data_IF_302211615429
#
_entry.id   IF_302211615429
#
_cell.length_a   1.000
_cell.length_b   1.000
_cell.length_c   1.000
_cell.angle_alpha   90.00
_cell.angle_beta   90.00
_cell.angle_gamma   90.00
#
_symmetry.space_group_name_H-M   'P 1'
#
loop_
_entity.id
_entity.type
_entity.pdbx_description
1 polymer ?
#
# COMPACT_ATOMS: atom_id res chain seq x y z
N UNK A 1 -1.30 -5.62 -9.10
CA UNK A 1 -0.37 -5.31 -8.39
C UNK A 1 0.57 -4.04 -8.95
N UNK A 2 1.43 -3.96 -10.03
CA UNK A 2 2.04 -3.06 -10.96
C UNK A 2 1.43 -1.90 -10.98
N UNK A 3 -0.01 -1.64 -11.13
CA UNK A 3 -0.55 0.07 -11.20
C UNK A 3 -0.16 0.33 -9.41
N UNK A 4 -0.79 -0.48 -8.46
CA UNK A 4 -0.72 0.15 -7.68
C UNK A 4 0.90 0.60 -6.97
N UNK A 5 2.02 0.12 -7.43
CA UNK A 5 3.24 0.35 -7.11
C UNK A 5 3.55 1.73 -7.67
N UNK A 6 3.24 1.86 -9.51
CA UNK A 6 3.34 2.87 -10.50
C UNK A 6 2.32 3.86 -9.56
N UNK A 7 1.13 3.64 -8.80
CA UNK A 7 0.50 5.51 -8.52
C UNK A 7 1.20 5.61 -7.14
N UNK A 8 1.86 4.89 -6.19
CA UNK A 8 2.73 5.04 -4.96
C UNK A 8 3.62 6.21 -5.74
N UNK A 9 4.65 5.11 -6.38
CA UNK A 9 5.94 5.96 -6.73
C UNK A 9 5.33 7.49 -7.60
N UNK A 10 4.63 7.26 -8.53
CA UNK A 10 3.30 8.65 -8.83
C UNK A 10 3.15 9.70 -7.86
N UNK A 11 2.92 9.22 -6.53
CA UNK A 11 2.52 10.36 -5.13
C UNK A 11 3.29 11.01 -4.81
N UNK A 12 4.85 10.06 -4.76
CA UNK A 12 6.20 10.75 -4.24
C UNK A 12 6.70 11.71 -5.35
N UNK A 13 6.30 12.03 -6.50
CA UNK A 13 7.16 12.61 -7.38
C UNK A 13 5.46 13.88 -7.65
N UNK A 14 4.19 13.85 -7.33
CA UNK A 14 3.49 14.45 -7.52
C UNK A 14 3.27 15.56 -6.33
N UNK A 15 3.61 15.07 -4.86
CA UNK A 15 4.25 15.43 -3.47
C UNK A 15 5.42 15.89 -3.03
N UNK A 16 6.37 16.43 -4.07
CA UNK A 16 7.65 16.42 -3.72
C UNK A 16 7.97 17.62 -2.53
N UNK A 17 7.51 18.37 -2.67
CA UNK A 17 7.66 19.59 -1.74
C UNK A 17 7.38 18.95 -0.12
N UNK A 18 5.84 17.97 0.14
CA UNK A 18 5.87 17.78 1.08
C UNK A 18 7.19 16.49 1.84
N UNK A 19 7.67 15.41 0.65
CA UNK A 19 8.51 14.46 0.51
C UNK A 19 9.61 15.64 1.45
N UNK A 20 10.33 16.81 0.85
CA UNK A 20 11.21 17.47 1.11
C UNK A 20 11.07 18.19 2.47
N UNK A 21 9.91 18.57 2.40
CA UNK A 21 9.56 18.98 3.90
C UNK A 21 9.94 17.83 5.62
N UNK A 22 9.50 16.85 4.93
CA UNK A 22 9.22 15.79 5.86
C UNK A 22 11.06 15.06 6.21
N UNK A 23 11.61 15.15 5.39
CA UNK A 23 13.11 15.19 5.32
C UNK A 23 14.25 15.92 6.39
N UNK A 24 13.57 16.98 6.00
CA UNK A 24 13.96 18.19 6.88
C UNK A 24 14.03 17.96 7.96
N UNK A 25 12.19 17.72 8.37
CA UNK A 25 11.99 17.77 10.10
C UNK A 25 12.45 16.30 10.57
N UNK A 26 12.57 15.43 9.78
CA UNK A 26 13.43 14.25 9.82
C UNK A 26 14.63 14.41 10.50
N UNK A 27 16.11 14.64 9.27
CA UNK A 27 16.93 14.85 9.67
C UNK A 27 17.62 16.40 10.34
N UNK A 28 16.65 17.34 10.07
CA UNK A 28 17.19 18.69 10.50
C UNK A 28 18.09 19.34 9.41
N UNK A 29 18.09 19.13 8.17
CA UNK A 29 18.98 19.73 7.27
C UNK A 29 18.31 19.70 6.21
N UNK A 30 18.85 20.48 4.86
CA UNK A 30 17.75 20.59 3.23
C UNK A 30 18.31 18.78 2.56
N UNK A 31 17.44 18.53 1.59
CA UNK A 31 17.76 17.21 1.06
C UNK A 31 18.64 17.90 -0.06
N UNK A 32 19.75 16.98 -0.09
CA UNK A 32 20.22 17.33 -1.54
C UNK A 32 20.23 16.38 -2.89
N UNK A 33 20.15 16.73 -3.66
CA UNK A 33 19.60 16.01 -4.87
C UNK A 33 20.76 15.13 -5.10
N UNK A 34 20.81 14.05 -5.83
CA UNK A 34 22.10 13.18 -6.52
C UNK A 34 21.83 12.84 -7.89
N UNK A 35 20.80 13.27 -8.11
CA UNK A 35 20.19 12.35 -9.15
C UNK A 35 20.86 13.22 -10.62
N UNK A 36 20.86 13.12 -11.64
CA UNK A 36 21.00 13.85 -12.51
C UNK A 36 19.88 13.72 -13.61
N UNK A 37 18.94 14.64 -13.99
CA UNK A 37 17.68 14.51 -14.84
C UNK A 37 17.80 14.58 -16.31
N UNK A 38 19.21 15.16 -16.36
CA UNK A 38 19.94 15.18 -18.07
C UNK A 38 20.50 13.15 -18.09
N UNK A 39 20.21 12.23 -17.31
CA UNK A 39 20.65 10.94 -17.87
C UNK A 39 19.71 9.76 -18.01
N UNK A 40 18.60 10.73 -17.55
CA UNK A 40 17.31 9.93 -18.65
C UNK A 40 17.08 10.15 -19.78
N UNK A 41 16.17 9.43 -20.48
CA UNK A 41 15.21 8.64 -21.83
C UNK A 41 14.44 9.58 -21.79
N UNK A 42 13.65 10.42 -20.79
CA UNK A 42 12.55 10.95 -20.82
C UNK A 42 12.86 12.07 -19.66
N UNK A 43 12.15 13.38 -19.77
CA UNK A 43 11.59 14.70 -18.92
C UNK A 43 11.30 14.31 -17.47
N UNK A 44 12.18 14.38 -16.37
CA UNK A 44 12.44 14.37 -15.16
C UNK A 44 12.60 15.37 -14.58
N UNK A 45 11.79 15.63 -13.55
CA UNK A 45 11.85 17.48 -13.28
C UNK A 45 12.82 17.53 -12.33
N UNK A 46 14.09 18.88 -12.08
CA UNK A 46 15.22 18.75 -11.55
C UNK A 46 14.75 19.19 -10.21
N UNK A 47 15.37 18.82 -9.02
CA UNK A 47 14.97 19.16 -7.77
C UNK A 47 13.90 18.51 -7.35
N UNK A 48 13.33 17.35 -7.60
CA UNK A 48 12.46 16.76 -7.13
C UNK A 48 12.49 15.58 -5.94
N UNK A 49 12.67 16.03 -4.58
CA UNK A 49 12.37 15.11 -3.82
C UNK A 49 11.88 13.63 -3.90
N UNK A 50 10.59 13.43 -4.54
CA UNK A 50 9.97 11.89 -5.10
C UNK A 50 11.42 11.58 -5.57
N UNK A 51 11.20 12.06 -7.20
CA UNK A 51 12.39 11.62 -7.79
C UNK A 51 13.59 11.19 -7.18
N UNK A 52 14.17 12.01 -6.41
CA UNK A 52 15.22 11.49 -5.47
C UNK A 52 15.28 10.40 -4.53
N UNK A 53 14.29 10.27 -3.82
CA UNK A 53 13.62 9.16 -3.22
C UNK A 53 13.39 8.10 -3.93
N UNK A 54 13.12 7.93 -5.06
CA UNK A 54 13.07 6.91 -6.37
C UNK A 54 14.47 6.25 -6.87
N UNK A 55 15.31 7.27 -7.04
CA UNK A 55 16.67 7.35 -7.49
C UNK A 55 17.66 6.56 -6.47
N UNK A 56 17.44 6.95 -5.16
CA UNK A 56 17.95 6.06 -3.74
C UNK A 56 17.34 5.05 -4.10
N UNK A 57 16.33 4.89 -4.20
CA UNK A 57 15.72 3.14 -4.34
C UNK A 57 16.30 2.63 -4.67
N UNK A 58 16.52 3.02 -6.08
CA UNK A 58 16.40 2.13 -7.09
C UNK A 58 18.60 1.45 -6.71
N UNK A 59 19.59 2.63 -6.21
CA UNK A 59 19.83 2.25 -5.94
C UNK A 59 20.40 0.87 -4.58
N UNK A 60 19.21 1.25 -4.20
CA UNK A 60 19.44 0.06 -2.98
C UNK A 60 19.41 -1.57 -3.24
N UNK A 61 20.01 -2.14 -2.54
CA UNK A 61 20.05 -3.51 -2.71
C UNK A 61 18.56 -4.47 -2.47
N UNK A 62 17.80 -4.18 -3.90
CA UNK A 62 16.42 -4.44 -3.66
C UNK A 62 16.30 -5.76 -4.74
N UNK A 63 15.12 -6.99 -4.01
CA UNK A 63 15.03 -8.01 -4.44
C UNK A 63 13.50 -8.26 -4.94
N UNK A 64 13.38 -8.41 -6.49
CA UNK A 64 11.76 -8.75 -6.39
C UNK A 64 11.77 -10.13 -6.66
N UNK A 65 10.40 -9.98 -5.87
CA UNK A 65 9.37 -11.00 -5.35
C UNK A 65 8.10 -10.99 -5.88
N UNK A 66 7.81 -11.85 -7.08
CA UNK A 66 6.09 -11.43 -7.62
C UNK A 66 5.17 -12.21 -6.63
N UNK A 67 5.24 -13.07 -5.86
CA UNK A 67 4.39 -13.76 -4.76
C UNK A 67 4.55 -13.10 -3.38
N UNK A 68 3.47 -12.69 -3.31
CA UNK A 68 3.29 -11.84 -1.95
C UNK A 68 3.16 -12.69 -0.83
N UNK A 69 3.19 -13.93 -0.81
CA UNK A 69 3.78 -14.69 0.28
C UNK A 69 4.94 -15.28 1.08
N UNK A 70 5.80 -15.09 -0.30
CA UNK A 70 7.25 -15.81 -0.77
C UNK A 70 8.00 -14.08 -0.30
N UNK A 71 7.08 -12.97 -0.88
CA UNK A 71 8.20 -11.57 -0.10
C UNK A 71 7.95 -11.21 0.95
N UNK A 72 6.55 -11.83 2.05
CA UNK A 72 6.88 -11.66 3.51
C UNK A 72 7.33 -12.91 4.46
N UNK A 73 7.26 -13.65 3.52
CA UNK A 73 7.97 -14.74 3.83
C UNK A 73 9.52 -14.57 4.19
N UNK A 74 10.08 -14.13 3.10
CA UNK A 74 11.62 -13.19 3.17
C UNK A 74 11.98 -12.12 4.55
N UNK A 75 10.65 -11.32 4.45
CA UNK A 75 10.83 -10.66 5.78
C UNK A 75 10.83 -11.05 7.13
N UNK A 76 9.99 -12.52 7.23
CA UNK A 76 9.68 -12.86 8.44
C UNK A 76 11.56 -14.00 8.53
N UNK A 77 12.04 -14.25 7.51
CA UNK A 77 13.55 -14.88 7.30
C UNK A 77 14.77 -14.39 7.95
N UNK A 78 14.89 -12.80 7.82
CA UNK A 78 15.37 -11.72 7.99
C UNK A 78 15.90 -11.95 9.34
N UNK A 79 17.46 -11.46 9.97
CA UNK A 79 17.67 -11.07 11.21
C UNK A 79 17.60 -9.90 11.57
N UNK A 80 18.19 -9.72 12.77
CA UNK A 80 17.91 -8.43 13.51
C UNK A 80 19.52 -7.44 12.77
N UNK A 81 20.55 -8.54 12.71
CA UNK A 81 22.09 -7.72 12.08
C UNK A 81 21.63 -7.26 10.79
N UNK A 82 20.13 -8.26 9.64
CA UNK A 82 20.20 -7.47 8.29
C UNK A 82 18.42 -7.77 8.01
N UNK A 83 18.10 -6.53 9.03
CA UNK A 83 16.54 -6.68 8.33
C UNK A 83 15.94 -7.19 7.33
N UNK A 84 14.73 -7.41 6.95
CA UNK A 84 14.42 -7.11 5.55
C UNK A 84 13.43 -6.14 5.44
N UNK A 85 12.60 -5.09 4.53
CA UNK A 85 11.60 -4.25 4.47
C UNK A 85 10.99 -4.63 3.13
N UNK A 86 9.68 -4.76 3.00
CA UNK A 86 8.76 -4.95 2.23
C UNK A 86 7.83 -4.19 1.53
N UNK A 87 7.56 -3.78 0.48
CA UNK A 87 6.58 -3.38 -0.15
C UNK A 87 5.65 -4.64 -0.29
N UNK A 88 4.22 -4.96 0.54
CA UNK A 88 3.15 -5.82 0.52
C UNK A 88 2.16 -5.09 0.16
N UNK A 89 0.70 -5.84 -0.34
CA UNK A 89 -0.51 -5.89 0.07
C UNK A 89 -1.16 -5.54 1.13
N UNK A 90 -1.49 -5.24 2.22
CA UNK A 90 -1.92 -4.80 3.56
C UNK A 90 -2.25 -5.90 4.12
N UNK A 91 -3.00 -6.87 3.28
CA UNK A 91 -3.86 -8.17 3.81
C UNK A 91 -2.69 -9.28 4.37
N UNK A 92 -1.15 -8.80 3.73
CA UNK A 92 -0.44 -9.86 3.71
C UNK A 92 -0.46 -10.29 5.17
N UNK A 93 -0.55 -9.19 6.28
CA UNK A 93 -0.07 -9.28 7.71
C UNK A 93 -1.10 -10.55 8.07
N UNK A 94 -1.87 -10.67 7.49
CA UNK A 94 -3.07 -12.09 8.29
C UNK A 94 -1.73 -13.11 8.46
N UNK A 95 -0.46 -13.57 6.83
CA UNK A 95 0.14 -14.79 7.65
C UNK A 95 1.00 -14.58 8.98
N UNK A 96 1.03 -13.21 9.82
CA UNK A 96 1.23 -13.75 11.53
C UNK A 96 0.76 -14.66 12.24
N UNK A 97 -1.14 -14.35 11.60
CA UNK A 97 -2.01 -15.74 12.29
C UNK A 97 -1.62 -16.63 11.93
N UNK A 98 -1.70 -17.01 10.82
CA UNK A 98 -2.39 -17.81 9.65
C UNK A 98 -1.11 -18.60 9.48
N UNK A 99 0.01 -18.07 9.43
CA UNK A 99 1.12 -19.13 9.10
C UNK A 99 2.56 -18.87 10.26
N UNK A 100 1.97 -18.23 10.98
CA UNK A 100 3.19 -17.99 12.38
C UNK A 100 4.29 -16.59 12.29
N UNK A 101 4.37 -16.00 10.87
CA UNK A 101 5.17 -15.89 10.71
C UNK A 101 5.50 -13.61 11.85
N UNK A 102 6.88 -13.95 12.34
CA UNK A 102 7.25 -12.79 12.80
C UNK A 102 7.48 -11.13 11.85
N UNK A 103 6.44 -10.79 11.67
CA UNK A 103 6.31 -9.18 10.51
C UNK A 103 5.37 -8.38 11.53
N UNK A 104 5.95 -7.12 11.00
CA UNK A 104 4.58 -5.93 11.79
C UNK A 104 4.65 -4.82 10.80
N UNK A 105 3.81 -3.96 11.18
CA UNK A 105 3.83 -2.71 10.13
C UNK A 105 4.79 -2.00 10.12
N UNK A 106 5.04 -1.41 9.28
CA UNK A 106 5.94 -0.31 9.45
C UNK A 106 4.95 1.11 9.95
N UNK A 107 4.54 1.64 10.14
CA UNK A 107 3.55 3.03 10.85
C UNK A 107 4.24 3.75 11.04
N UNK A 108 3.57 4.92 10.94
CA UNK A 108 4.73 6.26 11.03
C UNK A 108 5.49 6.91 10.15
N UNK A 109 5.10 6.30 9.05
CA UNK A 109 6.61 6.34 7.44
C UNK A 109 5.93 7.92 7.16
N UNK A 110 6.35 8.79 7.29
CA UNK A 110 6.33 10.10 6.58
C UNK A 110 7.34 10.52 5.44
N UNK A 111 6.37 10.87 4.69
CA UNK A 111 4.94 11.31 4.59
C UNK A 111 4.11 10.49 4.30
N UNK A 112 4.80 9.69 3.53
CA UNK A 112 3.29 8.10 3.66
C UNK A 112 3.49 6.82 4.23
N UNK A 113 2.73 6.38 4.65
CA UNK A 113 2.67 5.42 5.39
C UNK A 113 2.41 4.17 4.17
N UNK A 114 1.17 4.28 3.43
CA UNK A 114 1.11 3.32 2.30
C UNK A 114 0.12 4.17 1.49
N UNK A 115 -0.42 3.33 0.40
CA UNK A 115 -1.36 3.90 -0.80
C UNK A 115 -2.66 2.96 -0.15
N UNK A 116 -3.82 3.84 -0.38
CA UNK A 116 -5.26 2.76 0.10
C UNK A 116 -5.69 2.86 -1.87
N UNK A 117 -5.39 1.59 -1.69
CA UNK A 117 -6.53 0.66 -3.16
C UNK A 117 -8.02 0.78 -2.62
N UNK A 118 -9.01 1.21 -3.32
CA UNK A 118 -9.98 1.01 -3.61
C UNK A 118 -10.40 0.32 -4.47
N UNK A 119 -10.94 -1.64 -3.89
CA UNK A 119 -11.56 -2.57 -4.73
C UNK A 119 -13.05 -2.25 -5.12
N UNK A 120 -13.34 -2.36 -6.32
CA UNK A 120 -14.77 -1.66 -6.88
C UNK A 120 -15.29 -2.86 -6.93
N UNK A 121 -16.79 -3.61 -7.03
CA UNK A 121 -17.56 -4.49 -7.45
C UNK A 121 -18.69 -3.34 -8.79
N UNK A 122 -18.42 -3.98 -9.87
CA UNK A 122 -19.16 -3.49 -11.10
C UNK A 122 -20.57 -4.33 -11.76
N UNK A 123 -21.38 -3.79 -12.40
CA UNK A 123 -22.14 -4.66 -13.18
C UNK A 123 -22.11 -4.49 -14.70
N UNK A 124 -21.77 -5.63 -15.02
CA UNK A 124 -21.69 -5.80 -16.20
C UNK A 124 -22.90 -5.34 -17.28
N UNK A 125 -22.65 -4.70 -18.44
CA UNK A 125 -23.24 -4.41 -19.19
C UNK A 125 -24.34 -5.10 -19.83
N UNK A 126 -23.85 -6.09 -20.18
CA UNK A 126 -24.43 -7.12 -20.73
C UNK A 126 -24.87 -8.16 -20.19
N UNK A 127 -25.31 -7.85 -19.06
CA UNK A 127 -25.73 -9.32 -17.88
C UNK A 127 -26.66 -9.79 -17.99
N UNK A 128 -27.33 -11.04 -18.12
CA UNK A 128 -28.32 -11.52 -17.73
C UNK A 128 -29.44 -11.52 -16.75
N UNK A 129 -28.74 -11.19 -15.90
CA UNK A 129 -29.17 -11.04 -14.32
C UNK A 129 -28.77 -9.75 -13.61
N UNK A 130 -29.14 -8.74 -13.98
CA UNK A 130 -28.90 -7.21 -13.50
C UNK A 130 -29.88 -7.26 -11.96
N UNK A 131 -30.42 -7.65 -11.51
CA UNK A 131 -31.32 -7.68 -10.49
C UNK A 131 -30.42 -9.12 -9.68
N UNK A 132 -30.20 -9.98 -9.96
CA UNK A 132 -28.99 -11.06 -9.22
C UNK A 132 -27.75 -10.65 -8.74
N UNK A 133 -26.96 -9.33 -10.28
CA UNK A 133 -25.56 -8.87 -9.54
C UNK A 133 -26.09 -7.70 -8.52
N UNK A 134 -27.23 -6.47 -8.30
CA UNK A 134 -27.31 -5.83 -7.12
C UNK A 134 -27.40 -6.55 -6.07
N UNK A 135 -28.30 -7.83 -6.13
CA UNK A 135 -28.41 -8.57 -4.66
C UNK A 135 -26.76 -9.01 -4.26
N UNK A 136 -26.03 -9.62 -4.99
CA UNK A 136 -24.19 -9.87 -4.99
C UNK A 136 -23.99 -8.46 -4.48
N UNK A 137 -24.13 -7.71 -4.50
CA UNK A 137 -23.13 -6.52 -4.19
C UNK A 137 -24.24 -6.30 -3.12
N UNK A 138 -25.15 -6.00 -2.90
CA UNK A 138 -25.75 -5.75 -1.52
C UNK A 138 -25.53 -6.84 -0.41
N UNK A 139 -25.29 -8.04 -0.44
CA UNK A 139 -24.94 -9.13 -0.13
C UNK A 139 -23.62 -8.80 1.04
N UNK A 140 -22.52 -8.64 -0.18
CA UNK A 140 -21.50 -8.47 0.05
C UNK A 140 -20.97 -6.87 0.95
N UNK A 141 -21.64 -5.97 0.28
CA UNK A 141 -21.35 -4.82 1.25
C UNK A 141 -22.27 -4.10 2.19
N UNK A 142 -23.11 -5.10 2.30
CA UNK A 142 -24.40 -5.32 3.58
C UNK A 142 -25.31 -4.05 3.37
N UNK A 143 -26.63 -4.51 3.91
CA UNK A 143 -27.78 -3.56 4.28
C UNK A 143 -27.67 -2.41 4.87
N UNK A 144 -28.43 -2.12 5.23
CA UNK A 144 -28.51 -0.81 5.91
C UNK A 144 -28.18 -0.49 7.62
N UNK A 145 -28.19 -1.96 7.93
CA UNK A 145 -28.09 -2.13 9.27
C UNK A 145 -26.42 -2.59 9.27
N UNK A 146 -25.81 -2.08 8.37
CA UNK A 146 -24.39 -2.42 8.44
C UNK A 146 -24.01 -3.81 8.80
N UNK A 147 -24.86 -4.65 8.59
CA UNK A 147 -24.33 -6.31 9.33
C UNK A 147 -24.50 -6.91 7.80
N UNK A 148 -23.35 -7.79 7.15
CA UNK A 148 -23.48 -8.18 5.81
C UNK A 148 -22.46 -9.82 6.33
N UNK A 149 -23.14 -10.75 6.25
CA UNK A 149 -22.60 -12.02 6.04
C UNK A 149 -21.34 -12.08 4.90
N UNK A 150 -21.91 -11.69 3.64
CA UNK A 150 -20.78 -11.44 2.65
C UNK A 150 -19.45 -10.85 2.73
N UNK A 151 -19.42 -9.80 3.84
CA UNK A 151 -18.23 -9.26 4.33
C UNK A 151 -17.39 -9.60 4.98
N UNK A 152 -18.02 -10.77 5.70
CA UNK A 152 -17.01 -11.60 6.64
C UNK A 152 -15.91 -12.12 5.86
N UNK A 153 -15.57 -12.74 5.24
CA UNK A 153 -14.64 -13.28 4.51
C UNK A 153 -13.14 -12.20 4.31
N UNK A 154 -14.15 -10.73 4.00
CA UNK A 154 -13.08 -9.57 4.14
C UNK A 154 -12.62 -8.48 5.07
N UNK A 155 -13.41 -9.20 6.42
CA UNK A 155 -13.12 -8.40 7.46
C UNK A 155 -11.32 -9.44 8.29
N UNK A 156 -10.34 -8.98 7.44
CA UNK A 156 -9.20 -9.37 7.85
C UNK A 156 -8.55 -8.03 8.35
N UNK A 157 -7.50 -8.20 9.21
CA UNK A 157 -6.83 -7.42 9.31
C UNK A 157 -5.74 -7.39 7.98
N UNK A 158 -5.38 -5.85 7.31
CA UNK A 158 -5.25 -5.36 6.07
C UNK A 158 -6.13 -5.06 5.14
N UNK A 159 -7.49 -5.10 5.59
CA UNK A 159 -8.48 -4.52 4.90
C UNK A 159 -9.41 -3.75 5.64
N UNK A 160 -9.88 -2.84 4.82
CA UNK A 160 -10.59 -1.49 5.55
C UNK A 160 -11.50 -1.47 4.77
N UNK A 161 -12.83 -1.91 5.92
CA UNK A 161 -14.47 -1.39 5.35
C UNK A 161 -14.21 0.30 5.34
N UNK A 162 -15.37 0.14 3.61
CA UNK A 162 -15.74 1.53 2.99
C UNK A 162 -16.68 1.93 3.72
N UNK A 163 -17.65 1.19 4.76
CA UNK A 163 -18.44 1.86 5.37
C UNK A 163 -18.37 2.10 6.58
N UNK A 164 -18.61 3.40 7.37
CA UNK A 164 -18.22 4.11 8.40
C UNK A 164 -19.11 3.24 9.73
N UNK A 165 -20.03 2.44 9.37
CA UNK A 165 -21.33 1.51 10.20
C UNK A 165 -21.10 -0.08 10.41
N UNK A 166 -19.55 -0.57 9.56
CA UNK A 166 -19.06 -1.54 9.80
C UNK A 166 -17.74 -1.36 10.84
N UNK A 167 -18.01 -1.88 11.45
CA UNK A 167 -16.85 -1.95 12.71
C UNK A 167 -15.70 -2.75 12.26
N UNK A 168 -14.56 -2.32 12.28
CA UNK A 168 -13.15 -2.79 12.05
C UNK A 168 -11.82 -2.43 13.37
N UNK A 169 -11.80 -3.76 14.27
CA UNK A 169 -11.43 -3.60 15.12
C UNK A 169 -9.98 -4.22 15.06
N UNK A 170 -9.67 -4.55 13.34
CA UNK A 170 -8.22 -5.13 13.36
C UNK A 170 -7.38 -4.30 12.86
N UNK A 171 -7.99 -3.29 12.46
CA UNK A 171 -6.62 -2.75 11.45
C UNK A 171 -6.32 -1.56 12.62
N UNK A 172 -4.79 -0.73 12.09
CA UNK A 172 -4.53 0.64 12.74
C UNK A 172 -5.90 1.31 12.70
N UNK A 173 -6.23 2.33 13.75
CA UNK A 173 -6.55 3.32 13.62
C UNK A 173 -6.44 4.67 11.83
N UNK A 174 -5.29 4.72 12.11
CA UNK A 174 -4.20 5.54 11.40
C UNK A 174 -3.35 4.42 10.25
N UNK A 175 -3.39 5.17 8.90
CA UNK A 175 -2.60 4.76 8.31
C UNK A 175 -1.56 5.81 7.90
#
# INVERSE_FOLDING_TARGET
>A
QESAYLSLFASFINNADEMAQSYKDTYGKDLEYTYDASSFDFEVPENNAGVEYLWRFSQAKMTFISDGDELVLAVHNSTAEDPALCLASAGKIGNRDESGYDIAWCLNLEPYTALLNLECLFIAKGTNSPAGARLFIRYVTGGADGKSEGMKPFKKEGNWPIRDDVEDKKNPAEL
#
